data_IF_328819319898
#
_entry.id   IF_328819319898
#
_cell.length_a   1.000
_cell.length_b   1.000
_cell.length_c   1.000
_cell.angle_alpha   90.00
_cell.angle_beta   90.00
_cell.angle_gamma   90.00
#
_symmetry.space_group_name_H-M   'P 1'
#
loop_
_entity.id
_entity.type
_entity.pdbx_description
1 polymer ?
#
# COMPACT_ATOMS: atom_id res chain seq x y z
N UNK A 1 -20.87 -5.64 7.30
CA UNK A 1 -19.60 -6.60 8.09
C UNK A 1 -19.62 -6.27 9.28
N UNK A 2 -19.32 -7.15 10.21
CA UNK A 2 -19.08 -6.99 11.26
C UNK A 2 -17.71 -6.51 11.80
N UNK A 3 -17.95 -5.73 13.08
CA UNK A 3 -16.22 -5.24 13.67
C UNK A 3 -15.70 -6.04 13.40
N UNK A 4 -15.25 -7.34 13.88
CA UNK A 4 -14.29 -8.47 13.83
C UNK A 4 -14.35 -9.26 12.64
N UNK A 5 -15.09 -8.76 11.63
CA UNK A 5 -14.25 -9.03 10.50
C UNK A 5 -13.44 -8.14 9.33
N UNK A 6 -14.30 -6.92 9.72
CA UNK A 6 -13.54 -5.47 9.30
C UNK A 6 -12.05 -5.32 10.09
N UNK A 7 -11.91 -5.55 11.47
CA UNK A 7 -10.56 -5.81 11.71
C UNK A 7 -9.61 -6.62 11.15
N UNK A 8 -10.30 -7.98 10.48
CA UNK A 8 -9.57 -8.99 10.15
C UNK A 8 -8.82 -8.50 8.78
N UNK A 9 -10.24 -7.70 8.18
CA UNK A 9 -9.79 -7.08 6.53
C UNK A 9 -8.77 -6.01 6.44
N UNK A 10 -8.87 -5.28 7.53
CA UNK A 10 -7.69 -4.16 7.78
C UNK A 10 -6.60 -4.60 8.40
N UNK A 11 -6.31 -5.65 9.32
CA UNK A 11 -4.97 -6.68 9.19
C UNK A 11 -4.38 -7.15 8.27
N UNK A 12 -5.06 -7.83 7.01
CA UNK A 12 -5.31 -8.14 6.15
C UNK A 12 -4.32 -7.03 4.89
N UNK A 13 -4.93 -5.94 4.61
CA UNK A 13 -4.88 -5.06 3.95
C UNK A 13 -3.25 -4.32 4.70
N UNK A 14 -3.17 -4.26 6.37
CA UNK A 14 -2.18 -3.44 6.97
C UNK A 14 -0.63 -4.29 6.43
N UNK A 15 -0.78 -5.58 6.14
CA UNK A 15 0.39 -6.57 5.87
C UNK A 15 0.81 -6.64 4.46
N UNK A 16 -0.27 -5.91 3.53
CA UNK A 16 0.63 -5.70 2.63
C UNK A 16 1.26 -4.78 2.19
N UNK A 17 0.33 -3.60 2.89
CA UNK A 17 0.92 -2.17 3.35
C UNK A 17 2.22 -2.22 3.45
N UNK A 18 2.45 -2.82 4.63
CA UNK A 18 3.83 -3.11 5.01
C UNK A 18 4.87 -3.83 4.23
N UNK A 19 4.23 -4.42 3.67
CA UNK A 19 5.32 -4.97 2.27
C UNK A 19 5.29 -3.91 1.38
N UNK A 20 4.52 -3.42 0.94
CA UNK A 20 4.87 -2.14 -0.12
C UNK A 20 5.83 -1.27 0.33
N UNK A 21 5.74 -0.57 1.59
CA UNK A 21 6.82 0.15 2.04
C UNK A 21 8.29 -0.88 2.20
N UNK A 22 8.56 -1.75 2.02
CA UNK A 22 9.69 -2.56 2.33
C UNK A 22 10.02 -2.69 0.84
N UNK A 23 9.00 -3.44 -0.10
CA UNK A 23 9.09 -3.55 -1.29
C UNK A 23 9.50 -2.03 -2.27
N UNK A 24 9.27 -0.90 -1.72
CA UNK A 24 9.58 0.55 -2.64
C UNK A 24 10.83 0.54 -1.74
N UNK A 25 11.10 0.52 -0.52
CA UNK A 25 12.64 0.91 -0.03
C UNK A 25 13.70 0.30 -0.60
N UNK A 26 13.58 -1.41 -1.27
CA UNK A 26 14.21 -2.19 -1.64
C UNK A 26 14.82 -1.66 -2.75
N UNK A 27 13.63 -0.98 -3.88
CA UNK A 27 13.62 -1.11 -4.87
C UNK A 27 14.67 0.55 -5.51
N UNK A 28 13.89 1.60 -4.66
CA UNK A 28 14.86 2.65 -4.42
C UNK A 28 15.95 2.54 -4.46
N UNK A 29 16.59 1.55 -3.60
CA UNK A 29 18.13 1.61 -2.75
C UNK A 29 18.82 0.82 -4.13
N UNK A 30 18.45 0.09 -4.75
CA UNK A 30 19.01 -0.82 -5.69
C UNK A 30 19.14 0.06 -6.69
N UNK A 31 18.27 0.85 -7.00
CA UNK A 31 18.13 1.17 -8.30
C UNK A 31 19.95 1.84 -8.82
N UNK A 32 20.48 1.42 -10.01
CA UNK A 32 21.54 2.16 -10.34
C UNK A 32 21.43 2.40 -11.89
N UNK A 33 21.84 3.74 -12.43
CA UNK A 33 22.05 4.20 -13.79
C UNK A 33 21.56 5.45 -13.55
N UNK A 34 22.11 5.83 -14.80
CA UNK A 34 21.63 7.72 -14.71
C UNK A 34 20.54 7.83 -14.71
N UNK A 35 19.78 7.67 -15.82
CA UNK A 35 18.64 7.33 -16.15
C UNK A 35 17.30 6.95 -15.43
N UNK A 36 17.95 6.23 -14.01
CA UNK A 36 16.79 5.62 -13.21
C UNK A 36 17.03 6.67 -11.75
N UNK A 37 17.50 7.38 -11.95
CA UNK A 37 17.89 8.64 -10.94
C UNK A 37 16.65 8.92 -10.17
N UNK A 38 15.79 9.69 -11.45
CA UNK A 38 14.79 10.70 -10.92
C UNK A 38 13.67 8.91 -10.46
N UNK A 39 13.57 7.96 -11.24
CA UNK A 39 12.92 6.79 -10.40
C UNK A 39 12.70 6.68 -8.95
N UNK A 40 14.08 6.42 -8.70
CA UNK A 40 14.43 5.67 -7.19
C UNK A 40 14.19 6.76 -6.63
N UNK A 41 14.15 8.38 -7.00
CA UNK A 41 13.89 9.26 -5.59
C UNK A 41 12.71 8.88 -5.49
N UNK A 42 11.51 9.43 -6.88
CA UNK A 42 9.63 8.70 -6.63
C UNK A 42 9.39 7.55 -5.90
N UNK A 43 10.47 6.62 -6.43
CA UNK A 43 10.20 5.41 -5.01
C UNK A 43 10.59 5.26 -3.72
N UNK A 44 11.60 6.33 -3.55
CA UNK A 44 11.66 6.47 -1.92
C UNK A 44 10.34 7.35 -1.25
N UNK A 45 9.89 8.35 -2.40
CA UNK A 45 9.02 8.58 -1.68
C UNK A 45 7.58 7.80 -1.33
N UNK A 46 7.76 7.08 -2.19
CA UNK A 46 6.45 6.38 -2.37
C UNK A 46 6.49 5.24 -0.87
N UNK A 47 7.53 4.81 -0.56
CA UNK A 47 7.95 4.00 0.03
C UNK A 47 8.02 4.58 2.01
N UNK A 48 8.40 6.04 1.83
CA UNK A 48 7.67 7.04 2.70
C UNK A 48 5.95 7.25 3.25
N UNK A 49 5.61 7.55 1.88
CA UNK A 49 4.17 7.49 1.90
C UNK A 49 3.26 6.28 2.48
N UNK A 50 4.07 4.95 2.32
CA UNK A 50 3.28 3.70 2.26
C UNK A 50 3.30 3.35 3.94
N UNK A 51 4.91 4.47 4.34
CA UNK A 51 4.78 3.78 6.14
C UNK A 51 3.85 4.85 6.71
N UNK A 52 3.08 6.28 6.02
CA UNK A 52 2.50 7.41 7.04
C UNK A 52 0.95 6.09 6.57
N UNK A 53 0.70 5.76 5.66
CA UNK A 53 -0.69 4.98 5.14
C UNK A 53 -1.17 3.93 6.23
N UNK A 54 0.14 3.15 6.67
CA UNK A 54 0.02 1.87 7.35
C UNK A 54 -0.08 2.41 9.04
N UNK A 55 0.94 3.21 9.54
CA UNK A 55 -0.15 4.22 10.26
C UNK A 55 -1.77 4.29 10.46
N UNK A 56 -1.88 4.89 9.03
CA UNK A 56 -3.38 5.42 9.26
C UNK A 56 -4.27 4.27 9.78
N UNK A 57 -3.62 2.79 8.85
CA UNK A 57 -4.38 2.13 9.39
C UNK A 57 -4.18 1.13 10.75
N UNK A 58 -3.33 1.11 10.96
CA UNK A 58 -3.18 1.19 12.88
C UNK A 58 -4.19 1.60 13.51
N UNK A 59 -4.22 2.79 13.59
CA UNK A 59 -5.16 3.91 14.29
C UNK A 59 -6.29 3.51 13.87
N UNK A 60 -7.02 3.09 12.67
CA UNK A 60 -8.41 2.55 12.23
C UNK A 60 -8.55 1.27 13.22
N UNK A 61 -7.46 0.17 12.88
CA UNK A 61 -7.71 -1.09 13.79
C UNK A 61 -7.45 -0.59 15.48
N UNK A 62 -7.13 0.21 15.82
CA UNK A 62 -7.17 0.07 17.68
C UNK A 62 -8.24 1.17 17.64
N UNK A 63 -8.83 2.10 16.35
CA UNK A 63 -10.10 2.44 17.35
C UNK A 63 -11.61 2.09 17.03
N UNK A 64 -11.21 0.53 16.13
CA UNK A 64 -12.25 -0.33 16.70
C UNK A 64 -11.84 -1.25 17.37
N UNK A 65 -11.17 -1.10 18.06
CA UNK A 65 -10.89 -1.99 19.55
C UNK A 65 -9.89 -3.22 19.14
N UNK A 66 -9.64 -3.34 17.98
CA UNK A 66 -8.48 -4.49 17.90
C UNK A 66 -7.14 -4.07 17.85
N UNK A 67 -6.01 -5.46 17.32
CA UNK A 67 -4.54 -5.25 17.39
C UNK A 67 -4.37 -5.33 16.31
N UNK A 68 -3.15 -4.93 15.93
CA UNK A 68 -2.68 -4.33 14.48
C UNK A 68 -1.57 -5.57 14.36
N UNK A 69 -1.99 -6.15 13.21
CA UNK A 69 -0.98 -7.25 12.92
C UNK A 69 0.49 -6.65 12.85
N UNK A 70 1.18 -7.52 13.45
CA UNK A 70 2.78 -7.79 13.43
C UNK A 70 3.45 -8.61 12.24
N UNK A 71 2.85 -9.12 11.58
CA UNK A 71 3.36 -9.99 10.38
C UNK A 71 3.42 -9.20 9.70
N UNK A 72 4.43 -8.97 8.51
CA UNK A 72 4.52 -8.65 7.09
C UNK A 72 4.32 -9.61 6.04
N UNK A 73 3.37 -9.12 4.89
CA UNK A 73 3.58 -10.15 4.01
C UNK A 73 5.07 -10.39 3.17
N UNK A 74 5.51 -11.60 2.78
CA UNK A 74 6.90 -11.62 2.44
C UNK A 74 6.98 -11.07 1.28
N UNK A 75 8.01 -9.57 1.61
CA UNK A 75 8.57 -9.19 0.40
C UNK A 75 9.22 -9.65 -0.76
N UNK A 76 8.94 -9.36 -1.46
CA UNK A 76 9.49 -9.60 -3.36
C UNK A 76 10.77 -8.69 -3.77
N UNK A 77 11.78 -9.11 -3.94
CA UNK A 77 12.69 -8.63 -4.51
C UNK A 77 12.90 -8.82 -5.75
N UNK A 78 13.51 -7.95 -7.10
CA UNK A 78 14.00 -8.96 -7.80
C UNK A 78 15.02 -7.09 -8.79
N UNK A 79 16.51 -7.68 -9.21
CA UNK A 79 17.53 -6.65 -8.99
C UNK A 79 17.21 -5.95 -10.12
N UNK A 80 16.60 -6.19 -11.63
CA UNK A 80 16.27 -5.49 -12.58
C UNK A 80 15.17 -4.42 -12.56
N UNK A 81 15.96 -2.56 -13.21
CA UNK A 81 15.16 -1.88 -13.01
C UNK A 81 13.10 -2.06 -13.53
N UNK A 82 13.49 -2.37 -14.83
CA UNK A 82 12.16 -2.75 -15.58
C UNK A 82 11.52 -3.83 -14.92
N UNK A 83 12.04 -5.28 -14.12
CA UNK A 83 11.37 -5.82 -13.46
C UNK A 83 11.15 -5.78 -12.05
N UNK A 84 11.82 -4.79 -11.69
CA UNK A 84 11.24 -3.84 -10.02
C UNK A 84 10.06 -3.41 -10.27
N UNK A 85 9.56 -2.76 -11.71
CA UNK A 85 8.63 -1.91 -11.31
C UNK A 85 7.15 -2.95 -11.90
N UNK A 86 7.33 -3.69 -13.17
CA UNK A 86 6.64 -4.93 -12.69
C UNK A 86 6.19 -5.53 -11.55
N UNK A 87 6.94 -5.52 -11.03
CA UNK A 87 6.67 -6.91 -9.57
C UNK A 87 6.02 -5.17 -8.83
N UNK A 88 6.31 -4.34 -8.56
CA UNK A 88 5.61 -3.53 -8.03
C UNK A 88 3.98 -3.09 -8.57
N UNK A 89 3.83 -2.93 -9.54
CA UNK A 89 2.88 -3.24 -10.32
C UNK A 89 1.71 -4.03 -10.03
N UNK A 90 2.39 -4.99 -10.16
CA UNK A 90 1.33 -6.32 -9.74
C UNK A 90 1.56 -6.50 -7.86
N UNK A 91 2.40 -6.17 -7.28
CA UNK A 91 2.59 -6.03 -5.67
C UNK A 91 0.95 -4.95 -5.15
N UNK A 92 1.44 -3.74 -5.70
CA UNK A 92 0.17 -2.86 -5.36
C UNK A 92 -1.28 -2.93 -6.14
N UNK A 93 -1.35 -3.96 -7.30
CA UNK A 93 -3.13 -4.13 -7.60
C UNK A 93 -3.27 -5.24 -6.45
N UNK A 94 -2.65 -6.02 -6.26
CA UNK A 94 -2.60 -7.22 -4.55
C UNK A 94 -3.29 -6.43 -3.31
N UNK A 95 -2.46 -5.52 -3.56
CA UNK A 95 -2.27 -4.17 -2.10
C UNK A 95 -3.69 -3.86 -1.53
N UNK A 96 -3.94 -2.87 -3.15
CA UNK A 96 -5.31 -2.44 -3.64
C UNK A 96 -6.77 -2.97 -3.67
N UNK A 97 -6.65 -4.21 -3.81
CA UNK A 97 -7.45 -4.95 -3.86
C UNK A 97 -7.93 -5.66 -2.36
N UNK A 98 -6.81 -5.73 -1.42
CA UNK A 98 -7.54 -5.91 0.30
C UNK A 98 -7.88 -4.49 1.20
N UNK A 99 -7.28 -3.43 0.69
CA UNK A 99 -7.96 -2.41 0.72
C UNK A 99 -9.23 -2.46 0.42
N UNK A 100 -9.56 -2.47 -0.76
CA UNK A 100 -11.02 -2.23 -1.75
C UNK A 100 -12.16 -3.41 -0.80
N UNK A 101 -11.66 -4.48 -0.23
CA UNK A 101 -11.74 -5.80 0.34
C UNK A 101 -12.84 -5.38 1.99
N UNK A 102 -11.54 -4.04 2.28
CA UNK A 102 -11.84 -3.72 3.80
C UNK A 102 -12.92 -2.33 3.95
N UNK A 103 -13.08 -1.85 2.69
CA UNK A 103 -14.31 -1.33 2.46
C UNK A 103 -16.04 -1.55 3.18
N UNK A 104 -16.67 -1.09 3.72
CA UNK A 104 -18.13 -1.72 3.99
C UNK A 104 -18.67 -0.69 3.56
N UNK A 105 -19.39 -0.85 2.50
CA UNK A 105 -20.04 0.43 1.79
C UNK A 105 -21.88 1.02 2.59
N UNK A 106 -22.10 0.56 3.43
CA UNK A 106 -23.24 0.72 3.64
C UNK A 106 -23.45 1.76 5.07
N UNK A 107 -22.13 2.20 5.45
CA UNK A 107 -22.00 2.53 6.58
C UNK A 107 -22.31 3.88 7.15
N UNK A 108 -23.25 4.56 7.02
CA UNK A 108 -23.99 5.74 7.52
C UNK A 108 -23.54 6.50 8.94
N UNK A 109 -22.53 6.07 9.66
CA UNK A 109 -22.23 6.53 10.92
C UNK A 109 -20.38 6.78 10.91
N UNK A 110 -20.55 8.06 11.55
CA UNK A 110 -19.11 8.95 11.78
C UNK A 110 -17.93 7.68 11.28
N UNK A 111 -17.95 6.78 12.40
CA UNK A 111 -16.99 5.79 12.36
C UNK A 111 -16.49 5.19 11.23
N UNK A 112 -17.93 4.67 10.51
CA UNK A 112 -17.68 4.05 9.15
C UNK A 112 -16.85 4.69 7.77
N UNK A 113 -17.91 5.71 8.27
CA UNK A 113 -17.26 6.77 6.92
C UNK A 113 -15.97 7.05 7.06
N UNK A 114 -15.63 7.65 8.26
CA UNK A 114 -14.34 7.95 8.31
C UNK A 114 -13.27 6.42 7.92
N UNK A 115 -13.72 5.51 7.94
CA UNK A 115 -12.35 4.28 7.88
C UNK A 115 -12.70 4.14 6.14
N UNK A 116 -13.64 4.44 5.17
CA UNK A 116 -14.58 4.36 4.45
C UNK A 116 -13.56 5.42 3.29
N UNK A 117 -13.77 6.40 3.79
CA UNK A 117 -12.50 7.14 3.48
C UNK A 117 -11.66 7.10 3.16
N UNK A 118 -10.78 6.71 4.81
CA UNK A 118 -9.41 6.75 4.48
C UNK A 118 -8.85 5.55 4.00
N UNK A 119 -9.51 4.61 3.95
CA UNK A 119 -9.27 3.49 2.46
C UNK A 119 -9.23 3.77 1.39
N UNK A 120 -10.16 4.88 1.02
CA UNK A 120 -10.42 5.24 -0.66
C UNK A 120 -9.42 5.83 -0.88
N UNK A 121 -9.00 6.89 0.22
CA UNK A 121 -7.86 7.80 0.01
C UNK A 121 -6.30 7.14 -0.37
N UNK A 122 -6.20 5.62 0.58
CA UNK A 122 -4.78 5.52 0.26
C UNK A 122 -5.36 4.63 -0.83
N UNK A 123 -6.01 3.96 -1.64
CA UNK A 123 -6.26 3.23 -2.84
C UNK A 123 -6.15 4.60 -3.85
N UNK A 124 -6.54 5.51 -3.70
CA UNK A 124 -6.31 6.64 -5.01
C UNK A 124 -5.02 6.75 -4.99
N UNK A 125 -4.20 7.34 -3.63
CA UNK A 125 -2.87 7.63 -3.76
C UNK A 125 -1.76 6.42 -4.49
N UNK A 126 -2.15 5.25 -4.18
CA UNK A 126 -2.12 4.00 -4.80
C UNK A 126 -1.74 3.86 -6.51
N UNK A 127 -3.16 4.26 -6.58
CA UNK A 127 -3.70 4.07 -8.41
C UNK A 127 -2.35 5.40 -9.12
N UNK A 128 -2.29 6.12 -8.25
CA UNK A 128 -1.52 7.17 -8.95
C UNK A 128 0.48 7.28 -8.66
N UNK A 129 0.08 5.83 -7.79
CA UNK A 129 1.90 5.50 -7.94
C UNK A 129 2.01 4.67 -8.98
N UNK A 130 1.05 3.70 -9.22
CA UNK A 130 0.86 2.70 -10.27
C UNK A 130 0.66 3.54 -11.39
N UNK A 131 0.14 4.63 -11.71
CA UNK A 131 -0.23 5.49 -13.06
C UNK A 131 1.28 6.28 -13.67
N UNK A 132 2.32 6.58 -12.61
CA UNK A 132 3.87 6.65 -12.49
C UNK A 132 4.54 5.71 -12.96
N UNK A 133 4.49 4.26 -12.67
CA UNK A 133 5.32 3.08 -12.67
C UNK A 133 4.53 2.46 -13.91
N UNK A 134 3.51 2.89 -14.56
CA UNK A 134 3.15 2.19 -16.13
C UNK A 134 3.89 3.43 -16.75
N UNK A 135 3.80 4.58 -16.57
CA UNK A 135 4.36 5.76 -17.24
C UNK A 135 6.38 4.95 -17.47
N UNK A 136 6.65 4.81 -16.45
CA UNK A 136 7.58 3.95 -16.62
C UNK A 136 8.05 3.04 -17.29
N UNK A 137 7.38 2.10 -17.18
CA UNK A 137 7.32 0.97 -17.73
C UNK A 137 7.20 1.18 -19.76
N UNK A 138 6.52 1.86 -20.01
CA UNK A 138 6.62 2.39 -21.33
C UNK A 138 7.72 3.72 -22.04
N UNK A 139 8.84 2.47 -22.08
CA UNK A 139 10.02 3.10 -22.65
C UNK A 139 10.20 3.15 -24.11
#
# INVERSE_FOLDING_TARGET
MDTQAQIEALNAALCLQMRSALQYTLAAGSMFGFEYQSLAGSLGDFAAAELADARHLVEKIAALGGAPADDVAPPRFVAGPREAVALLIESEGEAMQKLQDAIEPTGREAASEAIEHRLEHIIMRKQEQVDLLLRAARS
#
